data_IF_491912139305
#
_entry.id   IF_491912139305
#
_cell.length_a   1.000
_cell.length_b   1.000
_cell.length_c   1.000
_cell.angle_alpha   90.00
_cell.angle_beta   90.00
_cell.angle_gamma   90.00
#
_symmetry.space_group_name_H-M   'P 1'
#
loop_
_entity.id
_entity.type
_entity.pdbx_description
1 polymer ?
#
# COMPACT_ATOMS: atom_id res chain seq x y z
N UNK A 1 -0.23 -10.49 -4.13
CA UNK A 1 -1.07 -11.07 -3.48
C UNK A 1 -2.67 -11.44 -3.90
N UNK A 2 -2.82 -12.75 -3.56
CA UNK A 2 -4.29 -13.06 -3.91
C UNK A 2 -4.96 -12.22 -3.24
N UNK A 3 -5.01 -11.99 -2.18
CA UNK A 3 -6.42 -11.36 -1.25
C UNK A 3 -6.49 -9.78 -1.89
N UNK A 4 -5.42 -9.59 -1.92
CA UNK A 4 -5.38 -7.84 -2.09
C UNK A 4 -5.43 -7.71 -3.93
N UNK A 5 -5.99 -8.72 -4.80
CA UNK A 5 -5.92 -8.78 -6.30
C UNK A 5 -7.15 -8.51 -6.18
N UNK A 6 -8.65 -9.32 -5.21
CA UNK A 6 -9.77 -10.17 -5.12
C UNK A 6 -10.17 -8.35 -4.45
N UNK A 7 -9.78 -7.96 -3.58
CA UNK A 7 -10.31 -6.94 -3.04
C UNK A 7 -10.02 -5.77 -3.80
N UNK A 8 -9.26 -5.62 -5.07
CA UNK A 8 -8.93 -4.30 -5.72
C UNK A 8 -9.27 -4.63 -7.05
N UNK A 9 -10.44 -5.84 -6.88
CA UNK A 9 -11.21 -5.83 -8.53
C UNK A 9 -10.62 -6.89 -9.67
N UNK A 10 -9.11 -7.03 -9.33
CA UNK A 10 -8.43 -7.35 -10.46
C UNK A 10 -8.76 -9.42 -10.38
N UNK A 11 -9.24 -9.73 -9.94
CA UNK A 11 -9.20 -11.22 -9.09
C UNK A 11 -10.49 -12.00 -8.77
N UNK A 12 -11.80 -11.74 -9.58
CA UNK A 12 -13.23 -12.48 -9.57
C UNK A 12 -13.09 -13.50 -8.60
N UNK A 13 -13.65 -14.02 -7.14
CA UNK A 13 -13.55 -14.57 -6.32
C UNK A 13 -14.00 -15.97 -6.80
N UNK A 14 -14.23 -17.10 -6.46
CA UNK A 14 -14.69 -18.16 -7.15
C UNK A 14 -16.29 -18.44 -6.39
N UNK A 15 -15.79 -18.37 -4.91
CA UNK A 15 -17.31 -18.30 -3.94
C UNK A 15 -17.32 -16.68 -3.28
N UNK A 16 -18.77 -16.75 -2.84
CA UNK A 16 -18.64 -15.41 -1.57
C UNK A 16 -18.66 -14.21 -2.45
N UNK A 17 -18.45 -12.95 -2.01
CA UNK A 17 -18.74 -11.37 -2.51
C UNK A 17 -18.28 -10.57 -1.66
N UNK A 18 -17.66 -9.55 -2.41
CA UNK A 18 -16.93 -8.59 -2.20
C UNK A 18 -17.74 -7.08 -2.03
N UNK A 19 -17.94 -6.45 -1.31
CA UNK A 19 -18.87 -5.34 -1.50
C UNK A 19 -18.21 -4.26 -0.83
N UNK A 20 -18.47 -2.67 -1.33
CA UNK A 20 -18.14 -1.51 -1.04
C UNK A 20 -18.90 -0.69 -0.79
N UNK A 21 -19.53 -0.07 0.10
CA UNK A 21 -20.34 0.37 0.68
C UNK A 21 -22.14 -0.09 0.08
N UNK A 22 -21.76 -1.74 0.41
CA UNK A 22 -22.98 -2.32 0.27
C UNK A 22 -23.14 -2.79 -1.30
N UNK A 23 -22.81 -2.59 -2.14
CA UNK A 23 -22.87 -2.59 -3.64
C UNK A 23 -21.41 -3.45 -4.07
N UNK A 24 -21.61 -4.51 -4.86
CA UNK A 24 -20.82 -5.46 -4.97
C UNK A 24 -20.35 -4.95 -6.39
N UNK A 25 -18.69 -5.17 -5.81
CA UNK A 25 -17.50 -4.78 -6.47
C UNK A 25 -17.79 -5.24 -8.34
N UNK A 26 -17.74 -6.82 -8.08
CA UNK A 26 -17.86 -7.44 -9.41
C UNK A 26 -18.82 -7.09 -9.67
N UNK A 27 -19.95 -6.46 -9.75
CA UNK A 27 -21.16 -5.95 -11.04
C UNK A 27 -20.96 -4.95 -11.18
N UNK A 28 -20.80 -3.80 -9.94
CA UNK A 28 -20.64 -2.44 -10.73
C UNK A 28 -19.05 -2.26 -10.77
N UNK A 29 -18.12 -3.33 -11.13
CA UNK A 29 -16.80 -2.62 -11.11
C UNK A 29 -16.18 -1.69 -12.12
N UNK A 30 -16.95 -1.40 -12.79
CA UNK A 30 -16.62 0.05 -13.80
C UNK A 30 -16.88 1.46 -12.98
N UNK A 31 -18.03 1.25 -12.15
CA UNK A 31 -18.37 2.15 -10.86
C UNK A 31 -17.30 2.81 -9.82
N UNK A 32 -16.90 1.05 -9.25
CA UNK A 32 -16.20 1.30 -8.19
C UNK A 32 -14.90 1.34 -8.19
N UNK A 33 -14.59 0.82 -9.38
CA UNK A 33 -12.79 0.69 -9.71
C UNK A 33 -11.76 1.84 -9.59
N UNK A 34 -12.57 3.12 -9.38
CA UNK A 34 -11.59 4.06 -9.44
C UNK A 34 -11.46 4.53 -7.93
N UNK A 35 -12.21 4.07 -6.91
CA UNK A 35 -12.19 4.32 -5.30
C UNK A 35 -11.30 3.55 -4.67
N UNK A 36 -10.58 2.12 -5.08
CA UNK A 36 -10.07 1.40 -4.94
C UNK A 36 -8.36 1.44 -5.71
N UNK A 37 -7.34 1.50 -5.14
CA UNK A 37 -5.91 1.71 -5.55
C UNK A 37 -5.75 0.30 -4.94
N UNK A 38 -4.78 -0.41 -5.93
CA UNK A 38 -3.84 -1.41 -5.78
C UNK A 38 -2.39 -1.08 -5.96
N UNK A 39 -1.13 -0.85 -4.95
CA UNK A 39 -0.70 -0.51 -5.34
C UNK A 39 0.68 -1.94 -5.63
N UNK A 40 0.98 -2.30 -5.91
CA UNK A 40 1.87 -3.47 -7.01
C UNK A 40 3.21 -3.39 -5.75
N UNK A 41 4.07 -4.75 -5.88
CA UNK A 41 5.18 -4.68 -5.13
C UNK A 41 6.23 -4.15 -5.75
N UNK A 42 6.14 -4.63 -7.19
CA UNK A 42 6.86 -3.69 -8.90
C UNK A 42 6.98 -2.56 -8.34
N UNK A 43 7.81 -1.53 -9.00
CA UNK A 43 7.86 -0.35 -9.19
C UNK A 43 6.84 -0.48 -10.57
N UNK A 44 6.25 0.93 -10.97
CA UNK A 44 5.77 0.90 -12.11
C UNK A 44 5.84 2.52 -12.95
N UNK A 45 6.84 3.27 -12.05
CA UNK A 45 7.16 4.43 -12.61
C UNK A 45 8.00 4.05 -13.81
N UNK A 46 7.96 5.00 -14.71
CA UNK A 46 8.99 4.97 -15.98
C UNK A 46 10.23 5.51 -15.68
N UNK A 47 11.41 4.94 -15.52
CA UNK A 47 12.86 5.29 -15.33
C UNK A 47 13.31 6.50 -16.00
N UNK A 48 12.47 6.32 -17.60
CA UNK A 48 13.34 7.47 -18.21
C UNK A 48 12.41 8.63 -18.29
N UNK A 49 11.75 9.01 -17.23
CA UNK A 49 10.47 10.03 -17.06
C UNK A 49 11.23 10.76 -15.40
N UNK A 50 11.15 11.95 -15.63
CA UNK A 50 11.71 12.45 -13.80
C UNK A 50 10.61 11.91 -12.90
N UNK A 51 10.58 12.83 -11.84
CA UNK A 51 10.33 11.99 -10.64
C UNK A 51 8.42 13.15 -10.63
N UNK A 52 8.41 14.27 -11.17
CA UNK A 52 7.22 15.28 -11.85
C UNK A 52 6.97 14.59 -12.72
N UNK A 53 7.17 13.92 -13.82
CA UNK A 53 6.93 13.74 -14.81
C UNK A 53 5.88 12.25 -14.70
N UNK A 54 6.18 11.41 -14.29
CA UNK A 54 5.81 10.35 -13.65
C UNK A 54 4.29 10.60 -13.25
N UNK A 55 4.63 11.44 -11.86
CA UNK A 55 3.22 11.68 -11.49
C UNK A 55 2.19 12.70 -12.20
N UNK A 56 3.13 13.74 -13.07
CA UNK A 56 2.17 14.29 -13.98
C UNK A 56 1.08 12.96 -15.14
N UNK A 57 2.20 12.15 -15.55
CA UNK A 57 1.44 11.03 -15.78
C UNK A 57 0.13 10.20 -15.37
N UNK A 58 0.56 10.08 -14.18
CA UNK A 58 -0.50 8.91 -13.57
C UNK A 58 -1.53 10.04 -12.75
N UNK A 59 -1.51 11.38 -12.67
CA UNK A 59 -2.55 12.88 -12.49
C UNK A 59 -3.19 12.60 -13.56
N UNK A 60 -3.24 12.68 -15.06
CA UNK A 60 -3.55 12.49 -15.87
C UNK A 60 -4.68 10.92 -16.41
N UNK A 61 -3.86 10.10 -15.83
CA UNK A 61 -4.57 8.76 -16.10
C UNK A 61 -5.95 8.35 -14.83
N UNK A 62 -5.54 8.87 -13.82
CA UNK A 62 -5.99 8.67 -12.52
C UNK A 62 -6.97 10.01 -11.92
N UNK A 63 -6.95 10.54 -12.61
CA UNK A 63 -7.79 11.94 -12.52
C UNK A 63 -8.04 12.94 -13.93
N UNK A 64 -8.72 12.21 -15.10
CA UNK A 64 -8.91 12.28 -16.42
C UNK A 64 -9.82 13.65 -16.57
N UNK A 65 -10.47 13.57 -15.37
CA UNK A 65 -11.52 14.57 -15.21
C UNK A 65 -11.89 16.12 -14.34
N UNK A 66 -10.36 16.04 -14.13
CA UNK A 66 -9.76 17.67 -13.71
C UNK A 66 -8.98 18.25 -14.58
N UNK A 67 -9.26 19.45 -14.70
CA UNK A 67 -8.71 20.40 -15.40
C UNK A 67 -7.07 20.41 -15.62
N UNK A 68 -6.48 20.67 -16.32
CA UNK A 68 -4.93 20.61 -16.37
C UNK A 68 -4.34 21.27 -15.30
N UNK A 69 -4.94 22.55 -14.91
CA UNK A 69 -4.16 23.35 -13.93
C UNK A 69 -4.12 22.80 -12.34
N UNK A 70 -5.70 22.00 -11.96
CA UNK A 70 -6.29 21.16 -11.05
C UNK A 70 -4.89 20.21 -11.09
N UNK A 71 -4.84 19.23 -12.01
CA UNK A 71 -3.54 18.23 -11.86
C UNK A 71 -2.25 18.56 -11.65
N UNK A 72 -1.77 19.33 -12.26
CA UNK A 72 -0.45 20.49 -11.81
C UNK A 72 -0.68 20.57 -10.53
N UNK A 73 -1.46 21.17 -9.98
CA UNK A 73 -1.57 21.27 -8.38
C UNK A 73 -1.52 20.54 -7.68
N UNK A 74 -2.42 19.27 -8.03
CA UNK A 74 -2.26 18.13 -7.25
C UNK A 74 -1.06 17.32 -6.94
N UNK A 75 0.15 17.47 -7.97
CA UNK A 75 1.46 17.33 -8.23
C UNK A 75 2.26 17.80 -7.68
N UNK A 76 1.87 19.21 -7.75
CA UNK A 76 3.00 19.71 -6.86
C UNK A 76 2.92 19.32 -4.74
N UNK A 77 1.29 19.63 -5.15
CA UNK A 77 0.96 18.93 -3.52
C UNK A 77 1.79 17.78 -3.01
N UNK A 78 1.95 16.52 -4.02
CA UNK A 78 1.71 15.27 -4.11
C UNK A 78 3.74 14.98 -3.55
N UNK A 79 4.06 16.15 -4.24
CA UNK A 79 5.53 16.50 -4.37
C UNK A 79 6.57 16.72 -3.47
N UNK A 80 5.35 17.60 -2.38
CA UNK A 80 5.83 18.53 -1.24
C UNK A 80 5.42 16.78 -0.13
N UNK A 81 4.11 16.53 0.05
CA UNK A 81 4.03 15.18 0.98
C UNK A 81 4.68 14.26 1.02
N UNK A 82 4.97 13.68 -0.42
CA UNK A 82 6.40 12.95 -0.33
C UNK A 82 7.53 13.14 -0.03
N UNK A 83 7.89 14.38 0.46
CA UNK A 83 9.42 14.72 0.80
C UNK A 83 10.42 14.49 -0.88
N UNK A 84 9.67 14.79 -1.84
CA UNK A 84 10.40 14.48 -3.50
C UNK A 84 10.45 15.83 -4.08
N UNK A 85 10.27 17.09 -3.63
CA UNK A 85 9.97 18.34 -4.46
C UNK A 85 11.33 18.74 -4.50
N UNK A 86 12.23 18.92 -3.78
CA UNK A 86 13.72 19.13 -4.27
C UNK A 86 14.50 18.28 -5.25
N UNK A 87 13.63 17.19 -5.45
CA UNK A 87 14.68 15.88 -6.65
C UNK A 87 13.63 16.22 -7.60
N UNK A 88 12.43 16.79 -7.99
CA UNK A 88 11.26 16.85 -8.78
C UNK A 88 12.10 16.88 -10.16
N UNK A 89 12.99 17.48 -10.97
CA UNK A 89 13.87 17.19 -12.30
C UNK A 89 14.37 15.95 -11.98
N UNK A 90 14.71 15.32 -11.61
CA UNK A 90 15.46 14.47 -11.09
C UNK A 90 14.86 12.97 -12.32
N UNK A 91 15.61 12.44 -13.45
CA UNK A 91 15.40 11.24 -13.59
C UNK A 91 14.97 9.82 -12.68
N UNK A 92 13.80 9.19 -12.80
CA UNK A 92 13.31 8.10 -11.89
C UNK A 92 14.58 7.34 -11.97
N UNK A 93 14.77 6.68 -12.40
CA UNK A 93 16.10 6.01 -12.83
C UNK A 93 15.66 4.23 -12.72
N UNK A 94 16.36 3.65 -13.01
CA UNK A 94 16.45 2.00 -12.84
C UNK A 94 17.15 1.95 -12.08
N UNK A 95 16.96 0.61 -11.33
CA UNK A 95 18.27 -0.06 -10.59
C UNK A 95 20.03 -0.05 -10.51
N UNK A 96 20.19 0.49 -12.00
CA UNK A 96 21.40 -0.21 -12.61
C UNK A 96 21.85 1.96 -12.17
N UNK A 97 20.83 2.63 -12.41
CA UNK A 97 21.40 4.08 -12.37
C UNK A 97 21.03 4.56 -11.39
N UNK A 98 20.67 4.16 -10.22
CA UNK A 98 20.43 4.95 -8.59
C UNK A 98 20.27 5.92 -8.35
N UNK A 99 19.78 6.49 -9.51
CA UNK A 99 19.25 7.87 -9.45
C UNK A 99 18.43 8.66 -8.25
N UNK A 100 17.57 7.18 -7.38
CA UNK A 100 16.45 7.42 -6.08
C UNK A 100 17.37 6.31 -5.34
N UNK A 101 17.32 7.03 -4.49
CA UNK A 101 16.92 5.80 -3.06
C UNK A 101 15.94 4.66 -3.14
N UNK A 102 15.76 3.72 -2.59
CA UNK A 102 14.99 2.58 -2.51
C UNK A 102 13.79 3.38 -1.43
N UNK A 103 13.89 4.17 -0.95
CA UNK A 103 12.59 5.04 -0.01
C UNK A 103 12.04 5.75 -1.38
N UNK A 104 12.80 7.11 -1.44
CA UNK A 104 12.42 7.74 -2.49
C UNK A 104 11.63 6.89 -3.96
N UNK A 105 12.32 5.62 -4.72
CA UNK A 105 11.38 4.87 -5.59
C UNK A 105 10.48 4.34 -4.63
N UNK A 106 9.79 3.82 -3.84
CA UNK A 106 8.84 3.42 -3.15
C UNK A 106 8.10 4.60 -2.37
N UNK A 107 8.22 6.08 -2.50
CA UNK A 107 6.82 7.00 -2.53
C UNK A 107 6.83 7.83 -3.76
N UNK A 108 7.35 7.67 -4.25
CA UNK A 108 7.18 7.63 -6.09
C UNK A 108 6.16 7.05 -6.67
N UNK A 109 6.20 5.57 -6.16
CA UNK A 109 5.14 4.69 -6.90
C UNK A 109 4.17 4.74 -5.90
N UNK A 110 4.06 4.74 -4.82
CA UNK A 110 3.21 5.40 -4.03
C UNK A 110 2.17 6.44 -4.53
N UNK A 111 2.85 7.53 -4.79
CA UNK A 111 2.39 8.44 -4.81
C UNK A 111 1.60 8.91 -6.12
N UNK A 112 2.25 7.91 -7.08
CA UNK A 112 1.64 7.84 -8.15
C UNK A 112 -0.19 7.20 -7.96
N UNK A 113 0.14 6.32 -7.92
CA UNK A 113 -1.34 5.41 -7.18
C UNK A 113 -2.12 6.43 -6.06
N UNK A 114 -1.35 6.88 -5.74
CA UNK A 114 -2.33 8.02 -4.54
C UNK A 114 -2.83 9.18 -4.69
N UNK A 115 -2.69 10.00 -6.26
CA UNK A 115 -3.35 11.53 -6.36
C UNK A 115 -4.50 11.29 -7.04
N UNK A 116 -5.08 9.88 -7.79
CA UNK A 116 -6.39 9.78 -7.60
C UNK A 116 -7.35 10.38 -6.57
N UNK A 117 -8.38 9.46 -6.63
CA UNK A 117 -9.69 9.35 -5.95
C UNK A 117 -9.69 8.91 -4.66
N UNK A 118 -9.07 7.77 -4.71
CA UNK A 118 -9.45 6.51 -4.18
C UNK A 118 -9.69 6.60 -2.84
N UNK A 119 -10.75 6.00 -2.40
CA UNK A 119 -10.70 5.54 -0.66
C UNK A 119 -10.39 4.46 0.03
N UNK A 120 -10.36 3.34 -0.96
CA UNK A 120 -9.72 2.57 -0.19
C UNK A 120 -7.83 1.58 -1.27
N UNK A 121 -6.92 1.70 -0.52
CA UNK A 121 -5.73 1.51 -0.40
C UNK A 121 -4.99 0.38 -0.15
N UNK A 122 -4.55 0.04 -1.33
CA UNK A 122 -4.13 -2.00 -1.43
C UNK A 122 -2.71 -1.88 -1.09
N UNK A 123 -1.82 -2.05 -0.57
CA UNK A 123 -0.67 -1.96 -0.68
C UNK A 123 -0.06 -3.58 -0.91
N UNK A 124 0.62 -3.97 -1.74
CA UNK A 124 1.27 -4.93 -1.72
C UNK A 124 2.78 -5.37 -1.23
N UNK A 125 3.62 -5.54 -0.31
CA UNK A 125 5.12 -5.78 0.62
C UNK A 125 5.61 -4.20 0.02
N UNK A 126 5.08 -3.13 0.43
CA UNK A 126 5.31 -1.78 0.63
C UNK A 126 7.03 -1.65 0.94
N UNK A 127 7.50 -2.58 1.96
CA UNK A 127 8.12 -2.55 2.48
C UNK A 127 9.85 -3.28 2.26
N UNK A 128 9.37 -4.20 1.38
CA UNK A 128 10.01 -5.18 0.95
C UNK A 128 11.29 -4.65 0.20
N UNK A 129 12.21 -5.28 0.63
CA UNK A 129 13.76 -4.98 -0.03
C UNK A 129 14.26 -3.60 0.74
N UNK A 130 13.64 -3.04 1.89
CA UNK A 130 13.96 -1.98 2.42
C UNK A 130 14.82 -2.35 3.70
N UNK A 131 15.47 -1.16 4.52
CA UNK A 131 15.66 -0.80 5.71
C UNK A 131 14.81 -0.86 6.93
N UNK A 132 15.39 -1.18 7.92
CA UNK A 132 13.85 -1.10 9.04
C UNK A 132 13.51 0.16 9.04
N UNK A 133 14.58 1.16 9.52
CA UNK A 133 14.21 2.90 9.35
C UNK A 133 13.43 3.49 8.23
N UNK A 134 14.01 2.86 6.43
CA UNK A 134 12.97 2.99 5.40
C UNK A 134 11.70 2.40 5.15
N UNK A 135 11.74 1.53 6.03
CA UNK A 135 10.23 0.67 6.56
C UNK A 135 9.58 1.65 7.11
N UNK A 136 10.30 2.33 8.63
CA UNK A 136 9.56 2.60 9.06
C UNK A 136 8.88 3.85 8.16
N UNK A 137 9.51 4.79 7.78
CA UNK A 137 9.14 5.98 7.07
C UNK A 137 8.29 5.67 5.87
N UNK A 138 8.06 4.40 4.97
CA UNK A 138 7.66 4.36 4.25
C UNK A 138 5.72 3.98 4.52
N UNK A 139 5.63 3.57 6.04
CA UNK A 139 4.45 3.17 6.28
C UNK A 139 3.86 4.45 7.01
N UNK A 140 5.01 5.05 7.63
CA UNK A 140 4.34 6.40 8.42
C UNK A 140 4.36 7.79 7.08
N UNK A 141 4.49 7.42 6.18
CA UNK A 141 4.37 8.29 5.10
C UNK A 141 2.65 7.47 4.61
N UNK A 142 2.35 6.41 4.00
CA UNK A 142 1.28 6.13 4.13
C UNK A 142 0.11 6.16 4.77
N UNK A 143 0.73 6.15 6.38
CA UNK A 143 -0.55 6.27 7.07
C UNK A 143 -1.17 7.87 7.35
N UNK A 144 0.38 8.66 7.22
CA UNK A 144 -0.16 9.95 7.06
C UNK A 144 -1.21 10.85 5.78
N UNK A 145 -0.74 10.09 4.70
CA UNK A 145 -1.61 10.10 3.40
C UNK A 145 -2.98 9.81 2.94
N UNK A 146 -3.11 8.55 4.03
CA UNK A 146 -4.34 7.55 4.23
C UNK A 146 -5.22 7.81 5.17
N UNK A 147 -4.88 8.68 5.79
CA UNK A 147 -5.80 9.17 6.83
C UNK A 147 -7.08 9.51 6.57
N UNK A 148 -8.37 9.15 7.81
CA UNK A 148 -9.38 8.89 6.90
C UNK A 148 -9.94 7.63 6.06
N UNK A 149 -9.06 6.90 5.48
CA UNK A 149 -9.28 6.28 4.13
C UNK A 149 -8.94 4.66 5.11
N UNK A 150 -9.39 3.59 4.36
CA UNK A 150 -9.36 2.28 4.47
C UNK A 150 -8.41 1.70 3.87
N UNK A 151 -7.04 1.49 4.50
CA UNK A 151 -5.92 1.02 3.88
C UNK A 151 -5.34 -0.30 4.58
N UNK A 152 -5.09 -1.32 3.27
CA UNK A 152 -4.82 -2.56 3.63
C UNK A 152 -3.27 -2.72 3.34
N UNK A 153 -2.28 -3.46 4.14
CA UNK A 153 -1.29 -3.18 3.68
C UNK A 153 -0.75 -4.87 3.62
N UNK A 154 -0.33 -5.59 2.77
CA UNK A 154 0.33 -6.76 3.18
C UNK A 154 1.75 -6.72 3.29
N UNK A 155 2.32 -7.81 4.56
CA UNK A 155 3.72 -7.62 5.27
C UNK A 155 4.14 -8.92 5.46
N UNK A 156 5.38 -8.97 4.86
CA UNK A 156 6.27 -10.45 5.37
C UNK A 156 7.49 -9.72 6.29
N UNK A 157 7.07 -10.46 7.48
CA UNK A 157 7.61 -10.55 8.85
C UNK A 157 8.04 -9.08 9.11
N UNK A 158 7.10 -8.38 9.65
CA UNK A 158 7.40 -6.95 10.34
C UNK A 158 8.45 -7.05 11.49
N UNK A 159 9.28 -5.97 11.81
CA UNK A 159 9.93 -5.78 13.52
C UNK A 159 8.32 -5.26 14.20
N UNK A 160 8.63 -5.51 15.17
CA UNK A 160 7.57 -5.42 16.64
C UNK A 160 6.87 -3.95 16.13
N UNK A 161 8.04 -2.85 16.11
CA UNK A 161 7.44 -1.21 16.01
C UNK A 161 6.63 -1.51 15.06
N UNK A 162 6.67 -2.37 13.56
CA UNK A 162 6.01 -2.13 12.49
C UNK A 162 4.70 -2.65 12.59
N UNK A 163 4.43 -3.91 13.02
CA UNK A 163 3.60 -4.54 13.90
C UNK A 163 2.41 -3.94 14.54
N UNK A 164 2.92 -2.73 15.07
CA UNK A 164 1.90 -2.12 16.52
C UNK A 164 1.87 -0.94 15.99
N UNK A 165 1.77 -0.12 14.62
CA UNK A 165 1.43 0.75 13.74
C UNK A 165 0.04 0.17 13.04
N UNK A 166 -0.11 -0.67 12.92
CA UNK A 166 -1.56 -1.26 12.52
C UNK A 166 -2.58 -1.16 13.64
N UNK A 167 -4.29 -1.04 12.55
CA UNK A 167 -4.87 -0.90 14.31
C UNK A 167 -5.97 -2.27 13.92
N UNK A 168 -5.49 -3.07 13.12
CA UNK A 168 -6.06 -4.57 13.17
C UNK A 168 -4.92 -5.55 12.21
N UNK A 169 -4.91 -6.60 12.70
CA UNK A 169 -4.28 -7.40 11.78
C UNK A 169 -4.62 -8.63 11.54
N UNK A 170 -4.54 -9.12 10.31
CA UNK A 170 -5.41 -10.43 9.99
C UNK A 170 -4.62 -11.38 9.32
N UNK A 171 -4.31 -12.53 9.91
CA UNK A 171 -3.50 -13.78 9.72
C UNK A 171 -4.10 -14.61 8.59
N UNK A 172 -3.41 -14.83 8.02
CA UNK A 172 -4.05 -16.33 6.28
C UNK A 172 -3.28 -17.56 6.75
N UNK A 173 -3.73 -18.77 6.99
CA UNK A 173 -2.85 -19.83 7.11
C UNK A 173 -2.98 -20.39 5.88
N UNK A 174 -1.98 -21.47 5.96
CA UNK A 174 -1.68 -22.16 4.15
C UNK A 174 -3.14 -22.39 3.67
N UNK A 175 -3.45 -22.09 2.55
CA UNK A 175 -4.81 -22.09 1.88
C UNK A 175 -5.57 -20.94 1.55
N UNK A 176 -5.23 -20.10 2.53
CA UNK A 176 -5.61 -18.46 2.76
C UNK A 176 -6.82 -18.93 3.37
N UNK A 177 -6.61 -19.76 4.49
CA UNK A 177 -7.54 -20.13 5.80
C UNK A 177 -7.70 -18.78 6.79
N UNK A 178 -8.40 -17.88 7.37
CA UNK A 178 -8.64 -16.99 8.23
C UNK A 178 -7.90 -17.41 9.31
N UNK A 179 -7.25 -17.26 9.78
CA UNK A 179 -6.33 -18.08 11.26
C UNK A 179 -7.02 -17.30 12.62
N UNK A 180 -6.78 -15.48 11.85
CA UNK A 180 -6.67 -14.71 12.78
C UNK A 180 -7.26 -13.32 12.66
N UNK A 181 -8.10 -11.97 13.32
CA UNK A 181 -8.32 -11.09 12.85
C UNK A 181 -8.78 -10.47 14.18
N UNK A 182 -7.80 -9.02 14.59
CA UNK A 182 -8.23 -8.86 15.67
C UNK A 182 -6.85 -7.47 15.62
N UNK A 183 -6.80 -6.67 16.82
CA UNK A 183 -5.45 -5.78 16.87
C UNK A 183 -4.64 -6.95 17.29
N UNK A 184 -3.05 -5.93 17.21
CA UNK A 184 -1.81 -6.31 16.93
C UNK A 184 -1.53 -7.12 18.63
N UNK A 185 -2.05 -6.36 19.01
CA UNK A 185 -2.04 -6.93 21.00
C UNK A 185 -2.80 -8.65 21.25
N UNK A 186 -3.68 -8.13 21.06
CA UNK A 186 -4.75 -9.85 21.08
C UNK A 186 -4.26 -10.55 19.81
N UNK A 187 -3.49 -10.24 18.77
CA UNK A 187 -2.52 -11.64 18.19
C UNK A 187 -1.67 -11.95 18.88
N UNK A 188 -0.98 -11.14 19.17
CA UNK A 188 0.46 -11.95 20.52
C UNK A 188 -0.05 -12.53 21.58
N UNK A 189 -1.47 -12.04 22.07
CA UNK A 189 -2.18 -12.95 23.12
C UNK A 189 -2.40 -14.38 22.81
N UNK A 190 -3.50 -14.37 21.19
CA UNK A 190 -4.05 -15.26 20.93
C UNK A 190 -2.56 -16.80 20.40
N UNK A 191 -1.44 -15.81 20.25
CA UNK A 191 0.01 -17.07 19.92
C UNK A 191 0.69 -17.49 20.98
N UNK A 192 0.58 -16.25 22.40
CA UNK A 192 1.21 -17.06 23.91
C UNK A 192 0.15 -17.94 24.30
N UNK A 193 -1.14 -17.97 24.11
CA UNK A 193 -2.18 -18.34 24.63
C UNK A 193 -1.95 -20.14 23.96
N UNK A 194 -1.83 -19.89 22.63
CA UNK A 194 -1.36 -21.67 22.11
C UNK A 194 0.04 -22.25 22.11
N UNK A 195 0.73 -21.40 22.59
CA UNK A 195 1.92 -21.67 22.80
C UNK A 195 2.12 -22.53 24.08
N UNK A 196 0.87 -22.02 25.17
CA UNK A 196 1.28 -22.29 26.63
C UNK A 196 0.25 -24.09 26.72
N UNK A 197 -0.78 -24.33 25.29
CA UNK A 197 -1.59 -25.19 24.88
C UNK A 197 -0.49 -26.38 24.76
N UNK A 198 0.54 -26.02 23.79
CA UNK A 198 1.23 -26.94 23.21
C UNK A 198 2.64 -27.22 23.75
N UNK A 199 2.82 -26.83 25.26
CA UNK A 199 3.86 -27.34 26.35
C UNK A 199 5.23 -26.29 25.50
N UNK A 200 5.09 -25.55 24.65
CA UNK A 200 6.32 -25.10 24.22
C UNK A 200 7.04 -24.40 25.26
N UNK A 201 7.95 -24.43 25.79
CA UNK A 201 8.27 -23.73 26.74
C UNK A 201 9.23 -22.33 26.19
N UNK A 202 8.93 -20.62 26.49
CA UNK A 202 9.63 -20.28 26.33
C UNK A 202 10.45 -19.75 26.67
N UNK A 203 11.43 -19.86 25.88
CA UNK A 203 12.93 -18.99 26.13
C UNK A 203 12.80 -17.80 25.63
N UNK A 204 12.99 -17.07 26.76
CA UNK A 204 12.91 -15.29 26.69
C UNK A 204 14.16 -15.05 25.96
N UNK A 205 13.26 -13.71 24.67
CA UNK A 205 14.33 -13.17 24.09
C UNK A 205 14.06 -12.24 24.48
#
# INVERSE_FOLDING_TARGET
STLLKALGGQLKPRRGRIDLNGVDLYIEHDNLKSYIALIPQDETFDPLLTVEENLDTAAAIRAPHFPVYERSRRVDSKLIELGLNEIRHRLAGDSQTKSLSGGQRRRLDAGMDMIGIADVYLFDEPTSGLSSKDSEHVLDMIRGLTHNKITLVSIHQPSSRLFHMFDKAILLDQGGKLAFFGTPVQMLEYFNEARKQEGIQTSSL
#
